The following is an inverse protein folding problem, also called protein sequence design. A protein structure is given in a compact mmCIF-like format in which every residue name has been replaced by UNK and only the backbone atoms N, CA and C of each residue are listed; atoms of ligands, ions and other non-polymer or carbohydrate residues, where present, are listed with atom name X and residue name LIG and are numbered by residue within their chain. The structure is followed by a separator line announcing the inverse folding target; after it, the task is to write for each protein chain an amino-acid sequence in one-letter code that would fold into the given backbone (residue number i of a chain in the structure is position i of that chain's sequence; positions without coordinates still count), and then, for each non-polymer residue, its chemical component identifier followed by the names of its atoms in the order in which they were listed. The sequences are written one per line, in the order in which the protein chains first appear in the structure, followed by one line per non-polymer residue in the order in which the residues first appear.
data_IF_607403383954
#
_entry.id   IF_607403383954
#
_cell.length_a   1.000
_cell.length_b   1.000
_cell.length_c   1.000
_cell.angle_alpha   90.00
_cell.angle_beta   90.00
_cell.angle_gamma   90.00
#
_symmetry.space_group_name_H-M   'P 1'
#
loop_
_entity.id
_entity.type
_entity.pdbx_description
1 polymer ?
#
# COMPACT_ATOMS: atom_id res chain seq x y z
N UNK A 1 9.03 6.48 -20.68
CA UNK A 1 9.18 7.66 -19.97
C UNK A 1 8.47 6.59 -18.59
N UNK A 2 8.91 7.11 -17.33
CA UNK A 2 8.59 6.54 -16.19
C UNK A 2 7.73 8.17 -15.37
N UNK A 3 6.51 7.65 -14.71
CA UNK A 3 6.39 9.32 -13.74
C UNK A 3 6.21 8.25 -12.33
N UNK A 4 6.95 8.32 -11.39
CA UNK A 4 6.93 8.16 -10.10
C UNK A 4 6.08 9.13 -9.28
N UNK A 5 4.80 8.62 -9.36
CA UNK A 5 3.88 9.25 -8.68
C UNK A 5 3.78 9.03 -6.81
N UNK A 6 4.46 10.09 -6.07
CA UNK A 6 4.43 9.84 -4.59
C UNK A 6 3.48 10.99 -3.91
N UNK A 7 2.16 10.29 -3.39
CA UNK A 7 1.01 11.46 -2.31
C UNK A 7 1.89 11.43 -1.04
N UNK A 8 1.48 12.11 -0.36
CA UNK A 8 2.44 12.87 0.94
C UNK A 8 1.21 13.58 1.69
N UNK A 9 1.41 13.21 3.46
CA UNK A 9 0.80 13.87 4.23
C UNK A 9 1.13 13.83 5.46
N UNK A 10 2.06 14.75 6.01
CA UNK A 10 3.12 15.46 6.86
C UNK A 10 4.15 14.24 7.03
N UNK A 11 4.74 14.04 6.67
CA UNK A 11 5.94 12.82 6.13
C UNK A 11 7.40 13.69 6.03
N UNK A 12 7.49 14.83 7.23
CA UNK A 12 8.75 15.48 6.77
C UNK A 12 10.11 14.80 7.31
N UNK A 13 9.71 13.73 8.21
CA UNK A 13 11.17 12.45 8.32
C UNK A 13 11.29 11.26 7.25
N UNK A 14 10.52 11.43 6.29
CA UNK A 14 10.35 10.35 5.58
C UNK A 14 10.65 10.54 4.07
N UNK A 15 10.34 11.67 3.90
CA UNK A 15 9.84 12.20 2.20
C UNK A 15 11.28 12.29 1.42
N UNK A 16 12.60 13.04 2.07
CA UNK A 16 13.80 12.91 1.97
C UNK A 16 14.45 11.61 1.79
N UNK A 17 14.37 10.79 2.46
CA UNK A 17 14.64 9.18 2.21
C UNK A 17 13.98 8.42 1.18
N UNK A 18 12.96 8.84 0.87
CA UNK A 18 11.99 8.31 -0.70
C UNK A 18 12.69 8.74 -1.88
N UNK A 19 12.93 10.04 -1.78
CA UNK A 19 13.11 10.61 -3.08
C UNK A 19 14.95 10.06 -3.33
N UNK A 20 15.12 10.13 -2.14
CA UNK A 20 17.00 10.17 -2.31
C UNK A 20 17.12 8.54 -2.78
N UNK A 21 16.11 7.44 -2.39
CA UNK A 21 16.11 6.48 -2.71
C UNK A 21 16.08 6.00 -4.33
N UNK A 22 14.87 6.99 -4.83
CA UNK A 22 14.52 6.72 -6.46
C UNK A 22 16.01 7.36 -7.21
N UNK A 23 16.81 8.78 -7.13
CA UNK A 23 17.58 9.52 -7.48
C UNK A 23 18.98 8.72 -7.39
N UNK A 24 19.01 7.58 -6.30
CA UNK A 24 20.17 7.11 -6.41
C UNK A 24 20.17 5.49 -6.96
N UNK A 25 19.27 5.22 -7.63
CA UNK A 25 18.84 3.85 -8.36
C UNK A 25 19.74 4.02 -9.61
N UNK A 26 19.60 2.70 -10.71
CA UNK A 26 20.18 2.53 -11.30
C UNK A 26 19.79 3.34 -12.74
N UNK A 27 18.56 3.34 -12.59
CA UNK A 27 18.07 4.01 -13.99
C UNK A 27 18.28 5.46 -13.78
N UNK A 28 18.19 5.45 -15.47
CA UNK A 28 18.92 6.84 -15.43
C UNK A 28 17.77 8.60 -15.39
N UNK A 29 18.51 9.34 -14.72
CA UNK A 29 17.46 10.81 -13.91
C UNK A 29 16.69 11.38 -15.15
N UNK A 30 16.75 11.22 -16.79
CA UNK A 30 16.40 11.55 -17.32
C UNK A 30 15.31 10.81 -18.20
N UNK A 31 15.15 9.77 -17.66
CA UNK A 31 14.06 8.67 -17.90
C UNK A 31 12.91 8.72 -17.58
N UNK A 32 13.21 9.50 -16.35
CA UNK A 32 11.75 9.22 -15.45
C UNK A 32 11.42 10.67 -14.62
N UNK A 33 10.35 11.00 -13.97
CA UNK A 33 10.47 12.10 -13.24
C UNK A 33 9.61 11.81 -12.03
N UNK A 34 9.57 12.22 -11.21
CA UNK A 34 8.75 12.60 -9.90
C UNK A 34 7.82 12.91 -9.75
N UNK A 35 6.56 12.67 -9.76
CA UNK A 35 5.22 13.67 -9.68
C UNK A 35 4.87 13.45 -7.84
N UNK A 36 5.38 14.25 -6.98
CA UNK A 36 4.85 14.27 -6.02
C UNK A 36 3.89 15.06 -5.40
N UNK A 37 3.05 14.69 -4.82
CA UNK A 37 1.74 15.49 -4.78
C UNK A 37 1.45 15.46 -3.15
N UNK A 38 1.13 16.86 -2.67
CA UNK A 38 1.05 17.01 -1.11
C UNK A 38 -0.21 17.38 -1.21
N UNK A 39 -0.85 16.62 -0.40
CA UNK A 39 -2.43 16.69 -0.01
C UNK A 39 -2.51 17.31 1.23
N UNK A 40 -2.04 18.56 1.19
CA UNK A 40 -2.13 19.85 3.09
C UNK A 40 -1.34 19.34 4.12
N UNK A 41 0.21 19.29 3.58
CA UNK A 41 0.77 19.07 4.37
C UNK A 41 1.23 20.34 5.37
N UNK A 42 1.37 20.53 7.04
CA UNK A 42 1.68 21.30 7.73
C UNK A 42 2.38 21.34 8.22
N UNK A 43 3.29 20.25 8.22
CA UNK A 43 5.05 19.69 8.38
C UNK A 43 6.12 20.47 7.48
N UNK A 44 6.96 20.17 8.14
CA UNK A 44 7.99 20.70 7.47
C UNK A 44 8.42 19.26 6.04
N UNK A 45 7.60 18.97 5.38
CA UNK A 45 7.54 18.19 4.27
C UNK A 45 7.84 19.11 3.54
N UNK A 46 7.16 20.20 2.82
CA UNK A 46 8.25 21.26 1.96
C UNK A 46 9.60 21.05 1.78
N UNK A 47 9.80 21.62 2.76
CA UNK A 47 11.03 21.97 3.07
C UNK A 47 12.10 21.13 2.71
N UNK A 48 11.86 19.77 3.17
CA UNK A 48 12.71 18.43 2.63
C UNK A 48 12.84 18.36 1.30
N UNK A 49 11.66 18.42 0.80
CA UNK A 49 11.51 18.29 -0.81
C UNK A 49 12.35 19.38 -1.35
N UNK A 50 12.58 20.92 -1.14
CA UNK A 50 12.96 21.58 -1.90
C UNK A 50 15.17 21.56 -1.56
N UNK A 51 15.16 20.77 -0.22
CA UNK A 51 16.67 20.28 0.54
C UNK A 51 17.11 19.20 -0.77
N UNK A 52 16.46 18.49 -1.25
CA UNK A 52 16.34 17.35 -2.00
C UNK A 52 16.64 17.73 -3.54
N UNK A 53 15.93 18.97 -3.56
CA UNK A 53 15.61 19.45 -5.39
C UNK A 53 17.25 20.02 -5.22
N UNK A 54 17.61 20.53 -4.53
CA UNK A 54 19.43 21.10 -4.13
C UNK A 54 20.37 20.36 -4.32
N UNK A 55 20.16 18.97 -3.61
CA UNK A 55 20.91 18.11 -3.53
C UNK A 55 20.76 17.44 -4.55
N UNK A 56 20.08 17.18 -5.21
CA UNK A 56 20.13 16.02 -6.77
C UNK A 56 19.13 17.25 -8.31
N UNK A 57 20.42 18.16 -8.51
CA UNK A 57 19.66 18.93 -9.62
C UNK A 57 19.49 18.26 -11.20
N UNK A 58 19.99 17.15 -11.26
CA UNK A 58 19.59 16.48 -12.40
C UNK A 58 18.37 15.21 -12.33
N UNK A 59 17.65 15.44 -10.99
CA UNK A 59 16.32 14.46 -10.91
C UNK A 59 15.64 15.35 -11.56
N UNK A 60 14.28 15.51 -12.46
CA UNK A 60 12.98 16.04 -12.63
C UNK A 60 12.08 15.65 -11.50
N UNK A 61 11.91 16.54 -10.33
CA UNK A 61 10.73 16.64 -9.29
C UNK A 61 10.07 17.52 -9.90
N UNK A 62 8.53 17.73 -9.76
CA UNK A 62 7.33 18.12 -9.99
C UNK A 62 6.80 18.13 -8.66
N UNK A 63 6.15 19.30 -8.29
CA UNK A 63 5.68 19.59 -7.40
C UNK A 63 4.09 20.16 -6.81
N UNK A 64 3.02 19.55 -6.37
CA UNK A 64 1.48 19.63 -6.64
C UNK A 64 0.75 19.63 -5.40
N UNK A 65 0.14 20.63 -4.89
CA UNK A 65 -0.58 20.76 -3.87
C UNK A 65 -1.85 20.06 -4.45
N UNK A 66 -2.54 19.03 -3.38
CA UNK A 66 -4.05 18.43 -3.83
C UNK A 66 -5.08 18.83 -2.55
N UNK A 67 -5.94 20.04 -2.85
CA UNK A 67 -6.61 20.61 -1.50
C UNK A 67 -7.72 20.13 -0.59
N UNK A 68 -7.91 18.76 -1.66
CA UNK A 68 -8.88 17.86 -1.52
C UNK A 68 -8.44 16.72 -0.45
N UNK A 69 -8.64 16.63 0.83
CA UNK A 69 -8.05 15.83 1.83
C UNK A 69 -8.61 14.46 1.57
N UNK A 70 -7.45 13.48 1.35
CA UNK A 70 -7.42 12.19 1.14
C UNK A 70 -6.86 11.43 -0.89
N UNK A 71 -6.30 10.35 0.17
CA UNK A 71 -5.21 9.95 -0.89
C UNK A 71 -5.47 9.38 -2.46
N UNK A 72 -7.12 9.00 -2.48
CA UNK A 72 -7.76 8.75 -3.93
C UNK A 72 -7.45 10.49 -4.71
N UNK A 73 -8.12 11.47 -3.91
CA UNK A 73 -7.50 12.67 -4.32
C UNK A 73 -6.09 12.55 -4.64
N UNK A 74 -5.50 12.86 -3.97
CA UNK A 74 -3.83 12.74 -4.28
C UNK A 74 -2.93 12.51 -5.06
N UNK A 75 -4.02 10.54 -5.60
CA UNK A 75 -3.58 9.62 -6.89
C UNK A 75 -3.73 10.02 -8.00
N UNK A 76 -5.20 10.66 -7.77
CA UNK A 76 -5.99 11.03 -9.19
C UNK A 76 -5.51 12.36 -9.63
N UNK A 77 -4.81 12.99 -8.48
CA UNK A 77 -3.72 14.27 -9.18
C UNK A 77 -2.72 13.91 -9.88
N UNK A 78 -1.82 12.90 -9.07
CA UNK A 78 -0.63 12.42 -9.61
C UNK A 78 -0.97 11.79 -10.85
N UNK A 79 -1.72 11.28 -11.50
CA UNK A 79 -2.09 9.84 -12.60
C UNK A 79 -2.42 11.38 -13.55
N UNK A 80 -3.44 12.75 -13.24
CA UNK A 80 -3.56 13.67 -14.36
C UNK A 80 -2.03 14.62 -14.84
N UNK A 81 -0.72 14.75 -13.49
CA UNK A 81 -0.21 15.18 -14.01
C UNK A 81 1.19 14.83 -14.23
N UNK A 82 0.98 13.20 -14.70
CA UNK A 82 2.04 12.32 -14.81
C UNK A 82 2.36 12.83 -16.65
N UNK A 83 3.30 12.01 -16.80
CA UNK A 83 3.46 12.76 -18.97
C UNK A 83 4.07 10.72 -19.32
N UNK A 84 4.64 10.68 -18.17
CA UNK A 84 5.38 8.83 -18.70
C UNK A 84 4.25 7.96 -18.85
N UNK A 85 4.45 7.07 -19.62
CA UNK A 85 3.55 5.92 -20.20
C UNK A 85 3.74 4.59 -19.37
N UNK A 86 3.83 5.12 -17.87
CA UNK A 86 4.85 4.19 -17.07
C UNK A 86 4.32 5.14 -15.51
N UNK A 87 3.34 4.29 -14.70
CA UNK A 87 2.99 5.27 -13.71
C UNK A 87 3.77 4.35 -12.40
N UNK A 88 4.37 4.56 -12.04
CA UNK A 88 4.71 3.93 -10.87
C UNK A 88 4.39 4.24 -9.34
N UNK A 89 4.11 4.31 -8.47
CA UNK A 89 3.24 4.61 -7.27
C UNK A 89 3.95 4.21 -6.28
N UNK A 90 5.11 4.47 -5.27
CA UNK A 90 5.57 5.04 -4.01
C UNK A 90 5.24 5.80 -3.11
N UNK A 91 4.92 4.83 -1.72
CA UNK A 91 4.48 5.51 -1.06
C UNK A 91 5.60 6.36 0.18
N UNK A 92 5.44 7.69 0.71
CA UNK A 92 6.50 8.96 0.85
C UNK A 92 6.64 7.97 2.58
N UNK A 93 6.49 6.93 2.81
CA UNK A 93 7.34 6.57 3.95
C UNK A 93 8.23 5.40 3.78
N UNK A 94 8.18 5.28 2.46
CA UNK A 94 9.38 3.85 1.88
C UNK A 94 10.87 4.23 1.43
N UNK A 95 11.31 3.51 1.18
CA UNK A 95 12.99 3.55 0.05
C UNK A 95 12.85 2.26 -0.87
N UNK A 96 12.88 2.30 -1.80
CA UNK A 96 13.28 1.24 -3.32
C UNK A 96 14.75 0.50 -2.98
N UNK A 97 14.95 -0.25 -3.50
CA UNK A 97 16.35 -1.14 -4.29
C UNK A 97 16.68 -0.02 -5.56
N UNK A 98 17.97 -0.28 -5.19
CA UNK A 98 18.91 0.61 -6.60
C UNK A 98 18.25 0.42 -8.26
N UNK A 99 17.77 -1.25 -8.37
CA UNK A 99 17.06 -1.80 -9.54
C UNK A 99 15.47 -1.29 -10.03
N UNK A 100 15.11 -0.90 -8.86
CA UNK A 100 13.56 -0.56 -8.61
C UNK A 100 13.19 0.12 -10.58
N UNK A 101 13.20 0.78 -10.70
CA UNK A 101 12.79 1.44 -11.77
C UNK A 101 13.05 0.84 -13.01
N UNK A 102 14.64 1.02 -13.18
CA UNK A 102 15.05 -0.44 -14.04
C UNK A 102 14.30 -1.82 -14.25
N UNK A 103 13.76 -2.11 -13.17
CA UNK A 103 13.16 -3.64 -13.08
C UNK A 103 12.15 -3.51 -13.55
N UNK A 104 11.37 -2.43 -13.57
CA UNK A 104 9.83 -1.74 -14.08
C UNK A 104 9.84 -1.63 -15.86
N UNK A 105 10.77 -0.49 -15.92
CA UNK A 105 11.00 -0.04 -17.18
C UNK A 105 11.68 -1.21 -18.21
N UNK A 106 12.22 -2.48 -17.78
CA UNK A 106 12.74 -3.32 -18.62
C UNK A 106 11.55 -4.27 -19.09
N UNK A 107 10.39 -4.87 -17.90
CA UNK A 107 9.66 -5.32 -17.94
C UNK A 107 8.54 -5.09 -18.87
N UNK A 108 7.88 -3.57 -18.72
CA UNK A 108 7.20 -2.99 -19.90
C UNK A 108 7.42 -3.03 -20.76
N UNK A 109 8.62 -2.87 -20.82
CA UNK A 109 9.62 -2.85 -22.51
C UNK A 109 9.66 -4.27 -23.51
N UNK A 110 9.55 -5.54 -22.49
CA UNK A 110 9.26 -6.60 -22.98
C UNK A 110 8.23 -7.05 -23.14
N UNK A 111 7.24 -6.80 -22.53
CA UNK A 111 5.80 -7.28 -22.89
C UNK A 111 4.46 -6.25 -22.01
N UNK A 112 4.41 -5.74 -23.51
CA UNK A 112 3.57 -5.30 -23.91
C UNK A 112 2.18 -5.38 -23.52
N UNK A 113 1.84 -6.32 -23.59
CA UNK A 113 0.68 -7.08 -23.01
C UNK A 113 0.50 -6.71 -21.34
N UNK A 114 1.70 -6.88 -20.92
CA UNK A 114 1.02 -6.48 -19.22
C UNK A 114 1.07 -4.97 -18.90
N UNK A 115 -0.30 -4.87 -18.14
CA UNK A 115 -1.35 -3.97 -17.85
C UNK A 115 -0.69 -2.86 -16.73
N UNK A 116 -0.05 -3.78 -15.51
CA UNK A 116 0.22 -3.63 -14.37
C UNK A 116 1.06 -4.39 -14.18
N UNK A 117 1.87 -3.73 -12.71
CA UNK A 117 2.99 -4.39 -12.24
C UNK A 117 3.16 -4.45 -10.57
N UNK A 118 3.43 -5.17 -9.93
CA UNK A 118 4.26 -4.62 -7.98
C UNK A 118 5.25 -5.59 -8.19
N UNK A 119 6.15 -5.56 -6.84
CA UNK A 119 6.94 -6.26 -6.15
C UNK A 119 6.74 -6.48 -4.96
N UNK A 120 8.35 -7.06 -4.30
CA UNK A 120 7.85 -7.40 -2.54
C UNK A 120 7.54 -5.82 -2.45
N UNK A 121 6.70 -5.95 -0.56
CA UNK A 121 6.99 -5.01 0.39
C UNK A 121 7.73 -5.28 1.46
N UNK A 122 8.88 -4.99 1.82
CA UNK A 122 9.79 -5.39 2.98
C UNK A 122 9.30 -4.38 4.07
N UNK A 123 9.04 -4.65 5.45
CA UNK A 123 8.77 -3.92 6.32
C UNK A 123 10.10 -3.72 7.09
N UNK A 124 10.72 -2.02 7.14
CA UNK A 124 12.09 -2.03 8.06
C UNK A 124 11.46 -1.05 9.41
N UNK A 125 11.49 -2.34 10.07
CA UNK A 125 11.05 -1.50 11.48
C UNK A 125 12.19 -0.38 12.35
N UNK A 126 11.65 0.22 12.19
CA UNK A 126 12.44 1.46 12.87
C UNK A 126 13.04 1.02 14.66
N UNK A 127 12.12 0.49 15.19
CA UNK A 127 12.72 -0.31 16.44
C UNK A 127 13.70 -1.51 16.29
N UNK A 128 14.31 -1.73 15.10
CA UNK A 128 15.26 -2.40 14.69
C UNK A 128 15.32 -3.73 14.45
N UNK A 129 13.66 -4.66 15.15
CA UNK A 129 13.41 -6.08 14.82
C UNK A 129 11.92 -6.54 14.86
N UNK A 130 11.53 -7.47 13.89
CA UNK A 130 10.24 -7.50 14.03
C UNK A 130 9.90 -8.50 15.69
N UNK A 131 9.06 -7.62 16.14
CA UNK A 131 8.36 -8.25 17.49
C UNK A 131 7.40 -9.52 17.30
N UNK A 132 8.07 -10.25 18.39
CA UNK A 132 7.68 -11.37 18.77
C UNK A 132 6.78 -12.10 18.44
N UNK A 133 5.85 -11.21 18.80
CA UNK A 133 4.27 -11.67 18.99
C UNK A 133 3.79 -11.22 17.24
N UNK A 134 4.30 -10.89 16.19
CA UNK A 134 4.27 -10.74 14.75
C UNK A 134 3.58 -11.97 14.32
N UNK A 135 2.51 -12.09 13.94
CA UNK A 135 2.71 -13.50 12.67
C UNK A 135 2.30 -12.78 11.07
N UNK A 136 2.48 -13.61 10.31
CA UNK A 136 2.25 -13.38 8.41
C UNK A 136 1.22 -12.58 8.29
N UNK A 137 -0.16 -13.03 8.93
CA UNK A 137 -1.48 -12.20 9.02
C UNK A 137 -0.96 -11.24 9.11
N UNK A 138 -0.97 -10.57 10.42
CA UNK A 138 -0.31 -9.40 11.30
C UNK A 138 -0.20 -8.41 10.28
N UNK A 139 1.38 -9.37 10.42
CA UNK A 139 2.46 -8.47 9.65
C UNK A 139 2.34 -7.83 7.69
N UNK A 140 1.44 -8.70 7.23
CA UNK A 140 0.59 -8.54 5.86
C UNK A 140 -0.41 -6.85 6.57
N UNK A 141 -1.35 -6.60 7.64
CA UNK A 141 -2.16 -6.24 7.56
C UNK A 141 -1.21 -4.58 8.47
N UNK A 142 -0.44 -4.69 8.97
CA UNK A 142 0.24 -3.94 10.03
C UNK A 142 1.13 -2.82 8.66
N UNK A 143 1.62 -3.72 8.35
CA UNK A 143 3.10 -3.55 7.21
C UNK A 143 2.91 -3.61 5.68
N UNK A 144 1.92 -3.97 5.13
CA UNK A 144 1.48 -4.25 4.00
C UNK A 144 2.58 -5.32 3.25
N UNK A 145 2.71 -5.74 4.23
CA UNK A 145 4.31 -6.97 3.67
C UNK A 145 3.68 -7.86 2.59
N UNK A 146 4.09 -7.90 1.62
CA UNK A 146 3.61 -8.40 0.39
C UNK A 146 5.22 -9.53 -0.37
N UNK A 147 5.14 -10.77 -0.30
CA UNK A 147 6.38 -11.51 -1.16
C UNK A 147 5.61 -12.69 -1.52
N UNK A 148 6.26 -13.10 -2.46
CA UNK A 148 5.46 -14.64 -3.12
C UNK A 148 6.42 -15.10 -3.95
N UNK A 149 7.97 -14.68 -3.33
CA UNK A 149 8.97 -15.99 -4.23
C UNK A 149 9.78 -14.79 -4.94
N UNK A 150 10.68 -15.47 -5.66
CA UNK A 150 11.78 -15.02 -6.51
C UNK A 150 11.50 -15.06 -7.97
N UNK A 151 10.42 -15.79 -8.29
CA UNK A 151 10.22 -15.68 -10.02
C UNK A 151 9.20 -14.66 -10.11
N UNK A 152 9.04 -14.09 -11.06
CA UNK A 152 8.24 -13.08 -11.68
C UNK A 152 7.06 -14.02 -12.19
N UNK A 153 6.09 -13.79 -12.43
CA UNK A 153 4.67 -13.98 -12.57
C UNK A 153 3.31 -13.56 -12.34
N UNK A 154 1.98 -13.88 -12.64
CA UNK A 154 0.79 -13.58 -12.05
C UNK A 154 1.01 -13.66 -10.70
N UNK A 155 0.66 -12.54 -9.88
CA UNK A 155 0.10 -12.67 -8.14
C UNK A 155 -1.23 -13.91 -7.91
N UNK A 156 -0.27 -14.52 -6.72
CA UNK A 156 -1.03 -15.59 -6.70
C UNK A 156 -2.48 -15.94 -6.18
N UNK A 157 -3.77 -16.18 -6.15
CA UNK A 157 -5.17 -16.32 -6.19
C UNK A 157 -5.69 -15.18 -6.32
N UNK A 158 -5.92 -14.20 -5.22
CA UNK A 158 -6.82 -13.24 -5.20
C UNK A 158 -6.07 -11.97 -4.79
N UNK A 159 -4.80 -12.14 -4.88
CA UNK A 159 -3.77 -11.07 -4.62
C UNK A 159 -3.84 -9.94 -5.85
N UNK A 160 -3.47 -8.30 -5.16
CA UNK A 160 -3.11 -7.36 -6.70
C UNK A 160 -1.69 -7.03 -5.34
N UNK A 161 -0.59 -6.06 -6.81
CA UNK A 161 0.03 -5.41 -6.31
C UNK A 161 -0.74 -4.70 -5.12
N UNK A 162 0.83 -4.01 -4.10
CA UNK A 162 0.47 -3.29 -2.96
C UNK A 162 0.27 -1.76 -3.33
N UNK A 163 -0.72 -1.01 -3.20
CA UNK A 163 -0.42 0.40 -3.58
C UNK A 163 0.55 1.43 -3.43
N UNK A 164 1.51 0.84 -2.29
CA UNK A 164 2.82 1.98 -2.36
C UNK A 164 3.66 1.31 -3.28
N UNK A 165 3.82 -0.19 -4.14
CA UNK A 165 4.69 -0.56 -4.73
C UNK A 165 3.77 -0.92 -6.09
N UNK A 166 3.18 -0.16 -6.82
CA UNK A 166 2.36 -0.59 -8.11
C UNK A 166 3.10 0.34 -8.95
N UNK A 167 2.71 -0.44 -10.29
CA UNK A 167 3.24 0.14 -11.51
C UNK A 167 2.28 -0.20 -12.49
N UNK A 168 1.66 0.69 -13.47
CA UNK A 168 0.43 0.81 -14.14
C UNK A 168 1.07 1.28 -15.53
N UNK A 169 0.62 0.91 -16.81
CA UNK A 169 0.25 1.68 -17.81
C UNK A 169 -0.39 3.07 -17.79
N UNK A 170 -0.18 4.02 -18.27
CA UNK A 170 -0.84 4.54 -18.07
C UNK A 170 -2.62 4.84 -18.61
N UNK A 171 -2.38 4.14 -19.65
CA UNK A 171 -3.91 3.32 -20.53
C UNK A 171 -4.92 2.70 -19.48
N UNK A 172 -4.15 2.34 -18.73
CA UNK A 172 -5.10 1.47 -17.65
C UNK A 172 -6.22 2.52 -16.83
N UNK A 173 -5.95 3.73 -16.78
CA UNK A 173 -6.65 4.36 -15.95
C UNK A 173 -7.79 5.19 -16.64
N UNK A 174 -7.23 5.10 -18.54
CA UNK A 174 -8.17 5.75 -19.48
C UNK A 174 -9.27 5.12 -19.64
N UNK A 175 -8.95 3.11 -19.19
CA UNK A 175 -10.26 2.28 -19.53
C UNK A 175 -11.05 2.22 -17.97
N UNK A 176 -10.29 1.87 -16.87
CA UNK A 176 -10.78 1.47 -16.09
C UNK A 176 -11.56 2.79 -14.91
N UNK A 177 -11.03 4.05 -15.33
CA UNK A 177 -10.83 5.11 -14.30
C UNK A 177 -10.45 5.46 -13.22
N UNK A 178 -10.22 6.43 -12.84
CA UNK A 178 -9.42 6.97 -11.30
C UNK A 178 -10.12 6.30 -10.32
N UNK A 179 -9.37 6.52 -8.92
CA UNK A 179 -9.64 6.18 -8.18
C UNK A 179 -10.94 6.45 -7.31
N UNK A 180 -11.39 5.59 -7.19
CA UNK A 180 -13.13 6.91 -6.34
C UNK A 180 -12.56 7.10 -4.79
N UNK A 181 -13.03 8.66 -4.64
CA UNK A 181 -12.89 9.15 -3.88
C UNK A 181 -13.43 9.20 -2.84
N UNK A 182 -13.89 8.46 -2.28
CA UNK A 182 -15.15 7.96 -1.32
C UNK A 182 -14.22 6.86 -0.89
N UNK A 183 -13.03 6.21 -1.13
CA UNK A 183 -12.45 5.09 -0.80
C UNK A 183 -11.29 5.70 -0.18
N UNK A 184 -9.97 4.86 1.04
CA UNK A 184 -9.49 4.92 0.66
C UNK A 184 -8.93 5.96 1.91
N UNK A 185 -7.50 5.97 2.76
CA UNK A 185 -7.28 6.98 3.75
C UNK A 185 -7.66 8.61 3.21
N UNK A 186 -8.00 9.16 4.56
CA UNK A 186 -8.97 10.71 4.77
C UNK A 186 -8.36 11.36 5.92
N UNK A 187 -7.46 12.53 6.48
CA UNK A 187 -6.66 12.32 7.37
C UNK A 187 -6.66 11.09 8.37
N UNK A 188 -7.20 11.24 9.36
CA UNK A 188 -6.65 10.39 10.79
C UNK A 188 -7.44 8.86 10.14
N UNK A 189 -8.46 8.66 9.28
CA UNK A 189 -9.23 7.93 9.18
C UNK A 189 -8.04 6.89 8.48
N UNK A 190 -8.21 5.74 8.97
CA UNK A 190 -7.61 3.99 8.34
C UNK A 190 -8.25 3.79 7.58
N UNK A 191 -9.00 4.47 6.61
CA UNK A 191 -10.09 3.33 5.50
C UNK A 191 -9.19 3.39 4.45
N UNK A 192 -9.78 2.28 3.34
CA UNK A 192 -8.71 1.86 2.35
C UNK A 192 -9.76 1.15 1.64
N UNK A 193 -9.32 0.19 0.42
CA UNK A 193 -10.26 -0.26 -0.69
C UNK A 193 -10.09 0.17 -2.10
N UNK A 194 -9.22 1.75 -1.95
CA UNK A 194 -9.26 2.30 -3.40
C UNK A 194 -8.52 1.55 -4.23
N UNK A 195 -7.41 0.94 -3.88
CA UNK A 195 -6.83 -0.22 -4.33
C UNK A 195 -7.42 -1.35 -5.45
N UNK A 196 -8.17 -2.02 -4.54
CA UNK A 196 -8.37 -3.39 -4.62
C UNK A 196 -9.61 -2.86 -5.56
N UNK A 197 -10.71 -1.42 -5.76
CA UNK A 197 -11.41 -0.82 -6.59
C UNK A 197 -11.00 -1.29 -7.92
N UNK A 198 -9.90 -0.82 -8.39
CA UNK A 198 -8.91 -0.38 -9.28
C UNK A 198 -8.79 -1.86 -10.05
N UNK A 199 -7.82 -2.71 -8.93
CA UNK A 199 -7.63 -4.18 -9.22
C UNK A 199 -8.83 -4.99 -9.49
N UNK A 200 -9.92 -4.79 -9.05
CA UNK A 200 -11.28 -5.26 -9.32
C UNK A 200 -12.04 -4.89 -10.96
N UNK A 201 -11.64 -3.77 -11.03
CA UNK A 201 -12.12 -3.08 -12.41
C UNK A 201 -11.42 -3.84 -13.49
N UNK A 202 -9.70 -3.77 -13.22
CA UNK A 202 -8.81 -4.37 -13.79
C UNK A 202 -9.32 -6.24 -14.44
N UNK A 203 -9.61 -7.00 -13.14
CA UNK A 203 -9.62 -7.63 -13.61
C UNK A 203 -11.01 -7.84 -14.41
N UNK A 204 -12.09 -7.41 -14.52
CA UNK A 204 -13.30 -7.33 -15.18
C UNK A 204 -13.08 -7.41 -16.64
N UNK A 205 -11.91 -6.29 -16.98
CA UNK A 205 -11.55 -5.93 -18.24
C UNK A 205 -10.75 -7.01 -18.73
N UNK A 206 -10.35 -7.76 -17.97
CA UNK A 206 -9.12 -8.84 -18.20
C UNK A 206 -7.72 -8.37 -18.47
N UNK A 207 -8.00 -7.61 -17.55
CA UNK A 207 -6.28 -6.94 -17.37
C UNK A 207 -4.81 -7.78 -17.04
N UNK A 208 -3.96 -7.99 -17.57
CA UNK A 208 -3.19 -8.56 -16.65
C UNK A 208 -2.12 -7.59 -15.95
N UNK A 209 -1.91 -7.97 -14.23
CA UNK A 209 -1.03 -7.59 -13.72
C UNK A 209 -0.15 -8.38 -12.45
N UNK A 210 1.36 -8.46 -12.99
CA UNK A 210 2.48 -9.63 -12.81
C UNK A 210 3.69 -8.99 -11.39
N UNK A 211 3.64 -9.82 -10.56
CA UNK A 211 4.97 -9.89 -9.21
C UNK A 211 6.48 -9.71 -10.14
N UNK A 212 6.59 -8.56 -9.54
CA UNK A 212 8.01 -8.92 -9.81
C UNK A 212 8.91 -8.94 -8.85
N UNK A 213 9.24 -9.99 -8.35
CA UNK A 213 10.26 -10.10 -7.18
C UNK A 213 11.67 -9.16 -7.27
N UNK A 214 11.99 -8.79 -8.10
CA UNK A 214 13.50 -7.38 -8.12
C UNK A 214 12.37 -6.09 -7.99
N UNK A 215 11.64 -5.57 -8.04
CA UNK A 215 11.42 -3.94 -7.53
C UNK A 215 10.89 -4.29 -6.20
N UNK A 216 11.70 -4.09 -5.02
CA UNK A 216 11.61 -4.23 -3.87
C UNK A 216 11.20 -3.06 -3.30
N UNK A 217 10.46 -2.90 -2.39
CA UNK A 217 10.17 -1.76 -1.71
C UNK A 217 10.42 -2.23 0.13
N UNK A 218 11.04 -1.34 0.25
CA UNK A 218 11.01 -1.05 2.04
C UNK A 218 10.36 -0.15 2.59
N UNK A 219 9.21 -0.74 3.27
CA UNK A 219 8.77 0.16 3.94
C UNK A 219 8.72 0.64 5.50
N UNK A 220 9.11 1.74 6.11
CA UNK A 220 9.30 2.22 7.06
C UNK A 220 8.25 1.84 8.15
N UNK A 221 8.39 1.47 9.29
CA UNK A 221 7.68 0.99 10.28
C UNK A 221 7.67 1.73 11.51
N UNK A 222 7.42 2.74 11.85
CA UNK A 222 7.71 3.24 13.09
C UNK A 222 7.03 2.70 14.64
N UNK A 223 7.69 2.72 15.76
CA UNK A 223 7.14 1.99 16.92
C UNK A 223 6.36 2.37 16.86
N UNK A 224 5.64 3.48 17.04
CA UNK A 224 3.95 3.72 17.15
C UNK A 224 2.74 2.84 16.55
N UNK A 225 3.52 2.03 15.32
CA UNK A 225 2.54 1.41 14.79
C UNK A 225 2.54 0.07 15.32
N UNK A 226 3.42 -0.14 15.63
CA UNK A 226 3.47 -1.59 16.93
C UNK A 226 2.69 -1.60 18.09
N UNK A 227 2.12 -0.69 18.62
CA UNK A 227 1.67 -0.33 19.82
C UNK A 227 0.20 -0.66 19.91
N UNK A 228 -0.08 -1.28 21.30
CA UNK A 228 -1.57 -1.97 21.19
C UNK A 228 -2.61 -0.76 20.55
N UNK A 229 -2.56 0.48 20.87
CA UNK A 229 -3.55 1.74 20.55
C UNK A 229 -3.67 1.51 19.13
N UNK A 230 -2.54 2.39 18.20
CA UNK A 230 -2.50 1.92 16.42
C UNK A 230 -2.89 0.10 16.54
N UNK A 231 -2.63 -0.84 16.83
CA UNK A 231 -3.35 -2.47 16.41
C UNK A 231 -4.90 -2.41 16.83
N UNK A 232 -5.07 -1.50 17.72
CA UNK A 232 -6.71 -1.41 18.32
C UNK A 232 -7.66 -0.65 17.31
N UNK A 233 -6.87 0.67 16.65
CA UNK A 233 -7.78 1.30 16.12
C UNK A 233 -7.66 1.07 14.52
N UNK A 234 -6.58 0.46 13.89
CA UNK A 234 -6.69 -0.40 12.82
C UNK A 234 -7.63 -1.04 12.85
N UNK A 235 -7.62 -2.14 14.04
CA UNK A 235 -8.57 -3.40 13.18
C UNK A 235 -9.84 -3.36 13.63
N UNK A 236 -10.13 -2.31 14.79
CA UNK A 236 -11.52 -1.66 14.99
C UNK A 236 -12.14 -1.06 13.35
N UNK A 237 -11.73 -0.03 12.70
CA UNK A 237 -11.73 0.65 11.95
C UNK A 237 -11.68 -0.42 10.45
N UNK A 238 -11.10 -1.47 10.64
CA UNK A 238 -11.61 -2.49 9.73
C UNK A 238 -12.61 -3.23 9.61
N UNK A 239 -13.39 -3.56 11.13
CA UNK A 239 -14.75 -4.08 11.42
C UNK A 239 -15.43 -3.08 11.41
N UNK A 240 -15.71 -1.59 11.12
CA UNK A 240 -16.61 -0.89 11.03
C UNK A 240 -16.63 -0.73 9.59
N UNK A 241 -15.12 -0.54 8.70
CA UNK A 241 -15.61 -0.12 7.36
C UNK A 241 -16.39 -1.45 6.55
N UNK A 242 -15.93 -2.99 6.79
CA UNK A 242 -16.61 -3.88 6.12
C UNK A 242 -18.40 -3.41 7.02
N UNK A 243 -18.49 -3.59 8.18
CA UNK A 243 -20.03 -3.68 8.52
C UNK A 243 -20.76 -2.43 7.39
N UNK A 244 -20.07 -1.31 7.29
CA UNK A 244 -20.71 0.10 6.66
C UNK A 244 -21.06 -0.61 4.88
N UNK A 245 -19.62 -1.28 4.30
CA UNK A 245 -19.75 -1.90 3.00
C UNK A 245 -20.88 -3.12 2.63
N UNK A 246 -21.28 -3.92 3.77
CA UNK A 246 -21.85 -4.99 3.65
C UNK A 246 -23.35 -4.33 3.30
N UNK A 247 -23.31 -3.68 4.81
CA UNK A 247 -24.78 -2.93 5.03
C UNK A 247 -25.48 -1.97 3.69
N UNK A 248 -24.41 -1.73 3.13
CA UNK A 248 -24.61 -0.49 1.68
C UNK A 248 -25.46 -1.57 0.70
N UNK A 249 -24.63 -2.59 0.71
CA UNK A 249 -24.85 -3.64 -0.39
C UNK A 249 -26.04 -4.08 0.21
N UNK A 250 -26.61 -4.81 1.30
CA UNK A 250 -27.51 -4.78 1.69
C UNK A 250 -27.71 -6.28 2.95
N UNK A 251 -28.72 -6.65 3.23
CA UNK A 251 -28.91 -7.35 4.50
C UNK A 251 -28.39 -8.72 4.39
N UNK A 252 -28.79 -9.32 3.18
CA UNK A 252 -28.13 -10.73 2.76
C UNK A 252 -26.79 -10.08 2.53
N UNK A 253 -25.73 -9.26 2.21
CA UNK A 253 -24.24 -9.25 2.09
C UNK A 253 -23.92 -9.27 3.51
N UNK A 254 -24.39 -8.45 4.73
CA UNK A 254 -23.58 -8.80 5.86
C UNK A 254 -24.11 -9.90 6.45
N UNK A 255 -25.45 -10.78 6.12
CA UNK A 255 -25.90 -11.68 6.77
C UNK A 255 -24.28 -12.94 6.74
N UNK A 256 -24.15 -12.67 5.04
CA UNK A 256 -22.62 -13.69 4.62
C UNK A 256 -21.25 -13.20 5.26
N UNK A 257 -21.25 -11.52 5.45
CA UNK A 257 -20.16 -11.36 6.15
C UNK A 257 -19.97 -11.76 7.70
N UNK A 258 -21.03 -12.16 8.00
CA UNK A 258 -21.21 -12.47 9.62
C UNK A 258 -20.88 -13.88 9.79
N UNK A 259 -21.55 -14.49 8.92
CA UNK A 259 -21.01 -16.27 8.96
C UNK A 259 -19.24 -16.24 8.29
N UNK A 260 -19.33 -15.56 7.50
CA UNK A 260 -18.03 -15.62 6.93
C UNK A 260 -16.74 -15.36 8.03
N UNK A 261 -16.99 -14.33 9.64
CA UNK A 261 -16.65 -13.99 10.67
C UNK A 261 -16.74 -15.40 11.72
N UNK A 262 -17.38 -15.88 11.24
CA UNK A 262 -17.66 -17.26 12.25
C UNK A 262 -16.84 -18.33 11.67
N UNK A 263 -16.44 -18.62 10.65
CA UNK A 263 -15.87 -19.63 10.56
C UNK A 263 -14.08 -18.85 10.27
N UNK A 264 -13.86 -17.42 9.95
CA UNK A 264 -12.86 -17.09 10.46
C UNK A 264 -11.95 -17.32 11.93
N UNK A 265 -13.39 -17.38 13.00
CA UNK A 265 -12.52 -17.60 14.64
C UNK A 265 -12.43 -18.81 14.41
N UNK A 266 -12.69 -19.81 14.09
CA UNK A 266 -12.68 -21.53 13.91
C UNK A 266 -11.21 -21.35 13.56
N UNK A 267 -10.93 -20.80 12.46
CA UNK A 267 -9.29 -20.89 12.19
C UNK A 267 -8.61 -19.93 12.94
N UNK A 268 -9.03 -19.02 13.57
CA UNK A 268 -8.13 -18.35 14.90
C UNK A 268 -7.84 -19.36 15.81
N UNK A 269 -9.01 -19.85 16.47
CA UNK A 269 -8.73 -20.70 17.34
C UNK A 269 -7.43 -22.13 17.04
N UNK A 270 -7.88 -22.67 15.90
CA UNK A 270 -6.99 -23.64 15.63
C UNK A 270 -5.50 -22.97 15.93
N UNK A 271 -5.45 -21.58 14.89
CA UNK A 271 -3.97 -21.10 14.93
C UNK A 271 -3.63 -20.86 16.36
N UNK A 272 -4.32 -20.31 17.65
CA UNK A 272 -3.94 -19.98 19.18
C UNK A 272 -3.61 -21.28 19.54
N UNK A 273 -3.96 -22.51 19.32
CA UNK A 273 -4.38 -23.88 19.99
C UNK A 273 -2.55 -23.87 18.93
N UNK A 274 -2.36 -23.83 18.10
CA UNK A 274 -1.05 -24.26 17.62
C UNK A 274 -0.11 -23.41 18.11
N UNK A 275 0.25 -21.90 18.24
CA UNK A 275 0.83 -20.99 18.98
C UNK A 275 0.80 -21.48 20.39
N UNK A 276 -0.14 -22.17 20.95
CA UNK A 276 0.71 -22.29 22.64
C UNK A 276 1.10 -23.68 22.58
N UNK A 277 1.19 -24.70 21.67
CA UNK A 277 1.53 -26.04 21.59
C UNK A 277 3.44 -25.79 21.02
N UNK A 278 3.19 -24.69 20.36
CA UNK A 278 4.65 -24.00 19.57
C UNK A 278 5.19 -23.16 20.56
N UNK A 279 4.68 -23.10 21.92
CA UNK A 279 5.57 -22.16 22.91
C UNK A 279 5.48 -20.67 22.28
N UNK A 280 4.55 -20.20 21.68
CA UNK A 280 4.58 -19.00 21.15
C UNK A 280 3.06 -18.24 20.90
N UNK A 281 2.42 -18.25 22.54
CA UNK A 281 1.56 -17.78 23.28
C UNK A 281 1.45 -16.22 22.72
N UNK A 282 2.30 -15.35 22.46
CA UNK A 282 2.10 -14.23 22.12
C UNK A 282 1.43 -13.62 20.51
N UNK A 283 1.52 -14.50 20.02
CA UNK A 283 1.53 -15.16 18.05
C UNK A 283 -0.06 -15.23 18.36
N UNK A 284 -1.06 -16.00 19.22
CA UNK A 284 -2.27 -16.68 18.92
C UNK A 284 -3.18 -15.52 19.76
N UNK A 285 -2.24 -14.98 20.97
CA UNK A 285 -3.37 -13.61 21.51
C UNK A 285 -3.50 -12.79 20.40
N UNK A 286 -2.54 -12.17 20.00
CA UNK A 286 -2.82 -10.78 19.03
C UNK A 286 -3.72 -11.58 17.98
N UNK A 287 -3.68 -12.70 17.26
CA UNK A 287 -4.91 -13.05 16.69
C UNK A 287 -6.26 -13.21 17.20
N UNK A 288 -6.21 -13.97 18.05
CA UNK A 288 -7.70 -13.58 18.76
C UNK A 288 -8.05 -11.87 19.41
N UNK A 289 -7.08 -11.29 19.58
CA UNK A 289 -7.27 -9.88 19.49
C UNK A 289 -8.10 -9.15 18.77
N UNK A 290 -6.93 -9.24 17.64
CA UNK A 290 -7.65 -9.05 16.33
C UNK A 290 -8.77 -9.29 15.84
N UNK A 291 -9.71 -10.79 15.96
CA UNK A 291 -10.34 -11.14 15.81
C UNK A 291 -11.63 -10.98 16.44
N UNK A 292 -11.36 -10.39 17.91
CA UNK A 292 -12.26 -10.01 18.70
C UNK A 292 -12.11 -8.10 18.31
N UNK A 293 -11.66 -7.36 18.10
CA UNK A 293 -11.68 -6.21 17.67
C UNK A 293 -12.87 -6.18 16.48
N UNK A 294 -12.28 -6.97 15.73
CA UNK A 294 -13.21 -7.02 13.50
C UNK A 294 -14.68 -7.47 14.41
N UNK A 295 -14.78 -8.21 14.67
CA UNK A 295 -16.28 -8.87 15.14
C UNK A 295 -17.22 -8.12 16.19
N UNK A 296 -16.16 -7.09 17.50
CA UNK A 296 -17.15 -5.88 18.10
C UNK A 296 -17.72 -5.32 16.95
N UNK A 297 -16.78 -4.74 16.48
CA UNK A 297 -16.93 -3.13 15.54
C UNK A 297 -18.01 -3.55 14.20
N UNK A 298 -17.71 -4.92 13.32
CA UNK A 298 -18.83 -5.72 12.71
C UNK A 298 -20.39 -5.15 13.34
N UNK A 299 -20.04 -6.01 14.70
CA UNK A 299 -21.79 -5.96 15.37
C UNK A 299 -21.93 -4.64 15.29
N UNK A 300 -21.56 -3.55 15.43
CA UNK A 300 -21.57 -2.17 16.02
C UNK A 300 -21.27 -1.76 17.49
N UNK A 301 -20.22 -2.67 18.13
CA UNK A 301 -19.84 -2.23 19.89
C UNK A 301 -18.77 -1.37 19.70
#
# INVERSE_FOLDING_TARGET
MISVIICTYNREKYIYNVLSSLAHGTFPAHLFEIVLVDNNCTDDTHAEVDRFCADNPSVTLRYFVETNQGLSHARNRGIKESKGDILVYVDDDATVNPDYLRTYADWFASHPETDAAGGPIIPHYETGSEPRWMTYFIKRLLTGYLYFGNKPGPFPGDNYPGGGNAAYRSRVFEKVGLYNVELGRNGDSLGGGEEKDIFDKMKREGMQFIYLPQAILYHSIPGYKLEADYFNRLTTGIGQSERARTLRIGKSSYRKRLMSELKKWCATIVLWCFYLVTFRPQRGNMLVKFRRNVTKALLGK
#
